data_IF_001467382912
#
_entry.id   IF_001467382912
#
_cell.length_a   1.000
_cell.length_b   1.000
_cell.length_c   1.000
_cell.angle_alpha   90.00
_cell.angle_beta   90.00
_cell.angle_gamma   90.00
#
_symmetry.space_group_name_H-M   'P 1'
#
loop_
_entity.id
_entity.type
_entity.pdbx_description
1 polymer ?
#
# COMPACT_ATOMS: atom_id res chain seq x y z
N UNK A 1 -0.61 18.20 -22.58
CA UNK A 1 0.03 16.61 -21.46
C UNK A 1 -0.86 16.84 -20.01
N UNK A 2 -1.58 16.43 -19.72
CA UNK A 2 -1.69 16.62 -18.41
C UNK A 2 -0.67 16.49 -17.20
N UNK A 3 -0.60 16.84 -16.52
CA UNK A 3 0.98 16.97 -15.15
C UNK A 3 0.85 15.16 -14.29
N UNK A 4 0.01 15.13 -14.02
CA UNK A 4 -0.27 14.14 -13.20
C UNK A 4 -1.93 13.75 -12.90
N UNK A 5 -2.36 12.61 -13.22
CA UNK A 5 -3.54 12.22 -12.86
C UNK A 5 -3.18 11.70 -11.75
N UNK A 6 -4.63 12.28 -11.26
CA UNK A 6 -5.13 11.65 -9.25
C UNK A 6 -6.01 10.29 -9.20
N UNK A 7 -5.77 9.40 -9.13
CA UNK A 7 -6.48 7.98 -8.99
C UNK A 7 -6.77 7.60 -7.52
N UNK A 8 -7.84 7.75 -7.41
CA UNK A 8 -8.66 7.46 -5.86
C UNK A 8 -9.65 6.30 -6.26
N UNK A 9 -9.36 4.93 -5.22
CA UNK A 9 -9.99 3.87 -5.05
C UNK A 9 -11.30 3.96 -3.86
N UNK A 10 -12.34 3.66 -4.25
CA UNK A 10 -13.62 3.46 -3.42
C UNK A 10 -13.95 2.40 -3.31
N UNK A 11 -13.84 1.77 -1.54
CA UNK A 11 -14.56 0.52 -1.67
C UNK A 11 -15.30 0.66 -0.36
N UNK A 12 -16.55 0.95 -0.31
CA UNK A 12 -17.24 1.25 1.15
C UNK A 12 -16.87 2.64 1.69
N UNK A 13 -16.59 3.49 1.31
CA UNK A 13 -15.79 4.67 1.81
C UNK A 13 -16.25 6.22 1.12
N UNK A 14 -17.34 5.79 1.07
CA UNK A 14 -18.10 7.26 -0.12
C UNK A 14 -17.73 8.82 1.14
N UNK A 15 -17.88 9.06 2.05
CA UNK A 15 -17.44 10.25 2.68
C UNK A 15 -15.94 10.43 2.48
N UNK A 16 -15.51 9.39 3.08
CA UNK A 16 -13.96 9.34 3.13
C UNK A 16 -13.57 9.67 1.35
N UNK A 17 -14.16 9.14 0.44
CA UNK A 17 -13.73 9.41 -0.84
C UNK A 17 -14.35 11.22 -0.93
N UNK A 18 -15.38 11.73 -0.40
CA UNK A 18 -15.28 12.92 -0.89
C UNK A 18 -14.53 13.93 -0.54
N UNK A 19 -13.93 13.23 1.25
CA UNK A 19 -12.95 14.43 1.80
C UNK A 19 -11.78 14.46 0.84
N UNK A 20 -11.29 13.44 0.55
CA UNK A 20 -10.27 13.54 0.02
C UNK A 20 -10.30 14.29 -1.15
N UNK A 21 -11.29 14.24 -1.77
CA UNK A 21 -11.32 14.72 -2.81
C UNK A 21 -11.70 16.01 -2.85
N UNK A 22 -12.08 16.87 -1.64
CA UNK A 22 -12.17 18.16 -0.95
C UNK A 22 -10.91 18.62 -0.94
N UNK A 23 -9.83 18.03 -0.60
CA UNK A 23 -8.47 18.63 -0.19
C UNK A 23 -7.98 18.46 -1.83
N UNK A 24 -8.57 18.13 -2.51
CA UNK A 24 -7.89 18.49 -4.12
C UNK A 24 -8.23 19.67 -4.45
N UNK A 25 -9.45 20.33 -3.77
CA UNK A 25 -10.14 22.01 -4.33
C UNK A 25 -9.08 22.84 -5.02
N UNK A 26 -8.23 23.01 -4.32
CA UNK A 26 -7.46 24.13 -4.69
C UNK A 26 -6.50 23.39 -5.94
N UNK A 27 -6.42 22.73 -6.19
CA UNK A 27 -5.75 22.14 -7.04
C UNK A 27 -6.38 22.35 -8.57
N UNK A 28 -5.17 23.30 -9.33
CA UNK A 28 -5.89 23.14 -10.88
C UNK A 28 -6.18 21.97 -11.64
N UNK A 29 -7.63 21.47 -11.82
CA UNK A 29 -8.22 20.35 -12.81
C UNK A 29 -7.64 20.51 -14.01
N UNK A 30 -7.18 21.33 -14.75
CA UNK A 30 -6.93 21.34 -16.41
C UNK A 30 -5.26 20.57 -16.12
N UNK A 31 -4.60 20.55 -15.23
CA UNK A 31 -2.95 20.19 -15.00
C UNK A 31 -3.26 18.99 -14.21
N UNK A 32 -4.20 18.35 -13.56
CA UNK A 32 -3.84 17.50 -12.23
C UNK A 32 -5.91 16.57 -12.69
N UNK A 33 -5.91 16.11 -13.60
CA UNK A 33 -7.55 15.45 -13.50
C UNK A 33 -7.62 14.26 -12.55
N UNK A 34 -8.75 14.69 -11.97
CA UNK A 34 -9.32 13.38 -11.09
C UNK A 34 -9.79 11.68 -11.59
N UNK A 35 -9.77 10.86 -11.25
CA UNK A 35 -10.23 9.29 -11.22
C UNK A 35 -10.91 9.15 -10.40
N UNK A 36 -12.23 8.79 -9.89
CA UNK A 36 -12.15 7.78 -9.14
C UNK A 36 -12.56 6.68 -9.36
N UNK A 37 -12.22 5.89 -8.88
CA UNK A 37 -12.52 3.84 -9.61
C UNK A 37 -13.65 3.44 -8.44
N UNK A 38 -14.65 3.66 -8.06
CA UNK A 38 -15.37 2.39 -7.52
C UNK A 38 -15.29 0.98 -8.02
N UNK A 39 -14.64 0.49 -6.27
CA UNK A 39 -14.02 -1.39 -7.05
C UNK A 39 -15.54 -1.88 -6.58
N UNK A 40 -17.07 -1.85 -7.10
CA UNK A 40 -17.95 -2.45 -6.95
C UNK A 40 -18.33 -2.38 -5.62
N UNK A 41 -18.30 -1.53 -5.15
CA UNK A 41 -19.09 -1.40 -3.72
C UNK A 41 -20.60 -1.84 -3.35
N UNK A 42 -20.89 -2.50 -2.84
CA UNK A 42 -22.25 -3.16 -2.63
C UNK A 42 -23.30 -2.26 -1.96
N UNK A 43 -22.80 -1.12 -1.51
CA UNK A 43 -23.79 0.02 -0.97
C UNK A 43 -24.03 1.29 -2.37
N UNK A 44 -24.84 2.59 -1.55
CA UNK A 44 -24.87 3.57 -2.20
C UNK A 44 -23.39 4.02 -2.43
N UNK A 45 -22.23 4.00 -2.39
CA UNK A 45 -21.21 4.79 -2.66
C UNK A 45 -21.11 5.18 -3.94
N UNK A 46 -21.92 4.56 -5.17
CA UNK A 46 -21.44 5.34 -6.18
C UNK A 46 -22.35 6.15 -6.22
N UNK A 47 -23.70 6.39 -5.95
CA UNK A 47 -24.97 7.39 -5.80
C UNK A 47 -24.46 8.78 -5.12
N UNK A 48 -24.05 7.79 -3.78
CA UNK A 48 -22.94 9.41 -2.77
C UNK A 48 -22.03 10.00 -3.31
N UNK A 49 -21.08 9.43 -3.82
CA UNK A 49 -20.19 9.99 -4.92
C UNK A 49 -21.02 11.02 -5.17
N UNK A 50 -21.74 10.29 -6.71
CA UNK A 50 -22.07 11.05 -7.94
C UNK A 50 -22.88 12.16 -7.66
N UNK A 51 -23.25 12.19 -6.36
CA UNK A 51 -24.70 13.14 -5.93
C UNK A 51 -24.00 14.42 -5.52
N UNK A 52 -22.54 13.92 -4.91
CA UNK A 52 -21.41 15.28 -4.37
C UNK A 52 -20.83 16.07 -5.32
N UNK A 53 -20.69 14.75 -6.18
CA UNK A 53 -20.03 16.00 -7.59
C UNK A 53 -20.92 16.42 -8.68
N UNK A 54 -22.48 16.45 -8.58
CA UNK A 54 -23.82 17.12 -8.98
C UNK A 54 -23.97 18.60 -8.81
N UNK A 55 -23.36 18.14 -7.02
CA UNK A 55 -24.09 19.13 -6.35
C UNK A 55 -23.02 20.55 -6.74
N UNK A 56 -21.61 19.81 -6.65
CA UNK A 56 -20.43 20.88 -6.69
C UNK A 56 -20.38 21.35 -8.19
N UNK A 57 -20.81 20.54 -9.14
CA UNK A 57 -20.55 20.81 -10.69
C UNK A 57 -18.75 20.28 -11.33
N UNK A 58 -18.53 19.30 -10.26
CA UNK A 58 -17.29 18.68 -10.67
C UNK A 58 -17.29 17.39 -11.71
N UNK A 59 -18.35 17.04 -12.17
CA UNK A 59 -18.64 16.07 -13.61
C UNK A 59 -17.89 16.20 -14.70
N UNK A 60 -17.46 17.40 -15.40
CA UNK A 60 -16.81 17.61 -16.49
C UNK A 60 -15.09 17.61 -15.48
N UNK A 61 -15.11 17.69 -14.43
CA UNK A 61 -13.71 17.55 -13.88
C UNK A 61 -13.27 16.61 -13.16
N UNK A 62 -13.48 15.53 -12.71
CA UNK A 62 -13.82 14.13 -12.59
C UNK A 62 -14.50 13.15 -12.77
N UNK A 63 -13.50 11.74 -13.22
CA UNK A 63 -14.19 10.71 -13.95
C UNK A 63 -14.38 9.79 -13.11
N UNK A 64 -15.66 9.77 -12.70
CA UNK A 64 -16.35 8.62 -11.83
C UNK A 64 -16.70 7.20 -12.45
N UNK A 65 -15.56 6.42 -12.20
CA UNK A 65 -15.70 5.14 -12.72
C UNK A 65 -16.31 3.85 -12.00
N UNK A 66 -17.21 2.95 -12.42
CA UNK A 66 -17.88 1.83 -12.01
C UNK A 66 -17.54 0.41 -12.12
N UNK A 67 -16.41 0.00 -11.51
CA UNK A 67 -16.44 -1.32 -11.64
C UNK A 67 -17.14 -2.93 -11.62
N UNK A 68 -17.57 -3.45 -12.99
CA UNK A 68 -18.07 -4.61 -12.84
C UNK A 68 -17.91 -5.34 -11.19
N UNK A 69 -16.50 -5.66 -11.12
CA UNK A 69 -16.29 -6.66 -9.92
C UNK A 69 -15.38 -5.94 -8.96
N UNK A 70 -15.59 -6.24 -7.72
CA UNK A 70 -14.12 -6.20 -6.71
C UNK A 70 -13.08 -7.04 -7.33
N UNK A 71 -12.13 -6.65 -7.57
CA UNK A 71 -10.72 -7.12 -7.57
C UNK A 71 -9.79 -6.84 -6.98
N UNK A 72 -9.58 -6.10 -6.02
CA UNK A 72 -9.01 -5.45 -5.00
C UNK A 72 -8.31 -4.45 -5.53
N UNK A 73 -6.88 -4.01 -4.71
CA UNK A 73 -6.66 -2.81 -4.68
C UNK A 73 -5.71 -2.60 -6.08
N UNK A 74 -5.07 -3.72 -6.55
CA UNK A 74 -4.54 -3.72 -8.08
C UNK A 74 -5.42 -3.15 -8.90
N UNK A 75 -6.41 -4.16 -8.87
CA UNK A 75 -6.99 -3.88 -10.28
C UNK A 75 -8.55 -2.72 -10.18
N UNK A 76 -7.87 -2.49 -9.39
CA UNK A 76 -9.20 -0.95 -9.14
C UNK A 76 -7.97 0.75 -8.89
N UNK A 77 -6.98 0.34 -8.88
CA UNK A 77 -5.87 0.92 -9.43
C UNK A 77 -5.79 0.88 -11.11
N UNK A 78 -5.12 0.05 -11.46
CA UNK A 78 -4.69 -0.24 -12.51
C UNK A 78 -6.07 0.41 -13.33
N UNK A 79 -7.26 0.17 -13.32
CA UNK A 79 -8.36 0.69 -14.08
C UNK A 79 -8.78 2.03 -14.74
N UNK A 80 -8.06 3.03 -13.25
CA UNK A 80 -7.76 4.28 -13.40
C UNK A 80 -6.41 4.25 -13.96
N UNK A 81 -5.03 3.71 -14.25
CA UNK A 81 -3.67 3.91 -14.55
C UNK A 81 -4.32 3.88 -16.37
N UNK A 82 -5.23 2.85 -16.57
CA UNK A 82 -5.41 2.55 -18.06
C UNK A 82 -6.35 3.88 -18.84
N UNK A 83 -7.13 4.66 -18.14
CA UNK A 83 -7.61 5.79 -18.69
C UNK A 83 -6.97 7.19 -18.41
N UNK A 84 -5.51 6.56 -17.81
CA UNK A 84 -4.79 8.25 -17.69
C UNK A 84 -3.84 8.48 -18.75
N UNK A 85 -3.59 9.47 -19.23
CA UNK A 85 -2.98 9.56 -20.32
C UNK A 85 -1.98 10.94 -19.75
N UNK A 86 -1.69 11.06 -18.63
CA UNK A 86 -0.40 11.99 -17.96
C UNK A 86 0.97 11.97 -18.07
N UNK A 87 1.57 12.43 -17.94
CA UNK A 87 2.99 12.33 -17.40
C UNK A 87 3.37 11.35 -16.19
N UNK A 88 2.88 11.78 -15.34
CA UNK A 88 2.80 11.14 -13.90
C UNK A 88 1.73 10.44 -13.32
N UNK A 89 0.96 9.76 -12.50
CA UNK A 89 -0.08 9.11 -12.23
C UNK A 89 0.16 9.10 -10.45
N UNK A 90 -0.48 9.64 -9.80
CA UNK A 90 -0.75 9.46 -8.53
C UNK A 90 -1.70 8.49 -7.83
N UNK A 91 -1.40 8.11 -7.08
CA UNK A 91 -2.00 6.52 -6.52
C UNK A 91 -1.88 7.06 -5.25
N UNK A 92 -3.77 7.26 -5.02
CA UNK A 92 -4.25 8.19 -3.48
C UNK A 92 -5.51 7.15 -2.65
N UNK A 93 -4.83 7.05 -1.41
CA UNK A 93 -6.11 6.35 -1.21
C UNK A 93 -7.53 6.76 -0.53
N UNK A 94 -8.78 6.37 -0.36
CA UNK A 94 -9.64 7.29 -0.10
C UNK A 94 -9.75 8.13 0.87
N UNK A 95 -9.03 7.14 2.58
CA UNK A 95 -8.71 7.68 3.58
C UNK A 95 -7.57 8.82 3.99
N UNK A 96 -7.52 9.55 2.77
CA UNK A 96 -6.69 10.32 2.91
C UNK A 96 -6.76 11.69 2.83
N UNK A 97 -5.92 12.76 3.12
CA UNK A 97 -6.58 14.72 3.11
C UNK A 97 -4.74 14.84 2.47
N UNK A 98 -4.90 15.24 1.80
CA UNK A 98 -3.67 16.11 0.65
C UNK A 98 -3.51 17.70 1.85
N UNK A 99 -2.34 17.89 2.37
CA UNK A 99 -2.26 19.17 2.26
C UNK A 99 -1.81 19.88 1.05
N UNK A 100 -1.98 21.59 1.09
CA UNK A 100 -1.57 22.40 0.18
C UNK A 100 -0.32 22.32 -0.53
N UNK A 101 0.00 22.19 -1.50
CA UNK A 101 1.17 22.35 -2.60
C UNK A 101 1.93 20.62 -2.08
N UNK A 102 1.07 19.54 -2.18
CA UNK A 102 1.88 18.23 -1.54
C UNK A 102 2.20 17.83 -3.24
N UNK A 103 1.13 17.70 -3.87
CA UNK A 103 1.19 17.19 -5.15
C UNK A 103 2.14 17.52 -5.94
N UNK A 104 2.06 19.33 -6.43
CA UNK A 104 2.68 19.85 -6.90
C UNK A 104 4.47 19.88 -6.60
N UNK A 105 4.93 19.73 -4.99
CA UNK A 105 5.71 19.42 -4.64
C UNK A 105 6.44 18.02 -5.36
N UNK A 106 5.40 17.15 -5.10
CA UNK A 106 6.01 15.56 -5.26
C UNK A 106 6.21 15.88 -7.29
N UNK A 107 5.22 16.39 -7.92
CA UNK A 107 5.68 16.73 -9.41
C UNK A 107 7.02 17.06 -9.67
N UNK A 108 7.17 18.64 -8.97
CA UNK A 108 8.32 19.10 -9.20
C UNK A 108 9.74 18.10 -8.36
N UNK A 109 9.71 17.06 -7.29
CA UNK A 109 10.86 16.22 -7.20
C UNK A 109 10.96 14.86 -8.44
N UNK A 110 9.98 14.53 -9.30
CA UNK A 110 10.40 13.57 -10.00
C UNK A 110 10.78 14.47 -11.09
N UNK A 111 10.31 15.83 -11.67
CA UNK A 111 10.59 16.48 -12.92
C UNK A 111 12.47 16.82 -12.76
N UNK A 112 12.93 17.16 -10.78
CA UNK A 112 14.05 17.40 -11.13
C UNK A 112 14.92 15.96 -10.92
N UNK A 113 14.24 15.12 -10.70
CA UNK A 113 14.41 13.79 -10.45
C UNK A 113 14.65 12.97 -11.43
N UNK A 114 15.23 12.63 -12.73
CA UNK A 114 14.69 12.32 -13.68
C UNK A 114 14.95 10.57 -13.77
N UNK A 115 15.70 10.00 -13.26
CA UNK A 115 16.26 8.89 -12.37
C UNK A 115 15.70 8.19 -11.39
N UNK A 116 14.62 9.10 -11.22
CA UNK A 116 13.58 8.44 -10.14
C UNK A 116 12.27 8.07 -10.97
N UNK A 117 11.92 7.10 -10.76
CA UNK A 117 10.39 6.84 -11.10
C UNK A 117 9.06 6.87 -10.19
N UNK A 118 9.50 7.03 -8.88
CA UNK A 118 8.58 7.14 -7.89
C UNK A 118 8.55 8.38 -6.72
N UNK A 119 7.63 9.43 -6.42
CA UNK A 119 7.99 9.70 -5.52
C UNK A 119 6.91 9.72 -3.87
N UNK A 120 7.22 9.91 -3.11
CA UNK A 120 6.27 9.44 -1.75
C UNK A 120 6.44 10.95 -1.11
N UNK A 121 5.08 11.52 -0.22
CA UNK A 121 5.43 12.43 0.65
C UNK A 121 5.55 11.33 1.99
N UNK A 122 5.41 12.47 3.05
CA UNK A 122 5.43 12.60 4.20
C UNK A 122 3.93 11.97 5.08
N UNK A 123 3.99 10.37 4.87
CA UNK A 123 1.85 10.16 5.45
C UNK A 123 2.40 10.41 7.16
N UNK A 124 1.07 11.39 7.42
CA UNK A 124 1.37 11.77 8.66
C UNK A 124 -0.44 11.67 9.31
N UNK A 125 -0.13 11.84 10.73
CA UNK A 125 -1.65 11.59 11.53
C UNK A 125 -2.40 12.35 10.98
N UNK A 126 -3.72 12.86 11.64
CA UNK A 126 -4.13 14.28 11.68
C UNK A 126 -3.68 15.29 13.02
N UNK A 127 -2.68 15.11 13.85
CA UNK A 127 -2.20 16.08 14.37
C UNK A 127 -0.95 16.51 14.00
N UNK A 128 -0.91 15.80 12.79
CA UNK A 128 0.88 16.45 12.03
C UNK A 128 1.99 15.28 12.69
N UNK A 129 1.72 14.12 13.38
CA UNK A 129 2.96 13.34 13.50
C UNK A 129 2.95 12.77 12.32
N UNK A 130 4.69 12.45 11.78
CA UNK A 130 4.44 11.54 11.03
C UNK A 130 4.38 9.74 11.00
N UNK A 131 3.85 9.49 10.12
CA UNK A 131 3.90 7.90 10.11
C UNK A 131 5.11 7.18 9.24
N UNK A 132 5.36 5.87 9.67
CA UNK A 132 6.52 5.08 9.21
C UNK A 132 5.95 4.69 7.74
N UNK A 133 6.27 5.08 6.41
CA UNK A 133 5.70 5.01 5.08
C UNK A 133 6.89 4.82 4.14
N UNK A 134 8.23 4.49 4.68
CA UNK A 134 9.45 3.91 3.51
C UNK A 134 9.99 2.80 4.40
N UNK A 135 10.37 2.09 3.47
CA UNK A 135 10.60 0.54 4.20
C UNK A 135 11.88 -0.18 3.33
N UNK A 136 12.50 -0.94 3.64
CA UNK A 136 13.19 -2.17 3.24
C UNK A 136 12.71 -3.39 2.94
N UNK A 137 13.31 -4.19 1.67
CA UNK A 137 12.19 -5.20 0.91
C UNK A 137 12.18 -5.82 2.13
N UNK A 138 10.71 -6.73 2.32
CA UNK A 138 10.60 -8.08 2.68
C UNK A 138 11.30 -9.32 2.39
N UNK A 139 12.52 -9.85 3.02
CA UNK A 139 13.14 -11.05 2.53
C UNK A 139 13.01 -12.37 3.61
N UNK A 140 13.23 -13.11 3.06
CA UNK A 140 12.76 -14.09 4.72
C UNK A 140 13.32 -14.13 6.10
N UNK A 141 14.33 -13.42 6.19
CA UNK A 141 15.11 -13.15 7.62
C UNK A 141 14.15 -11.98 8.52
N UNK A 142 13.36 -11.43 7.44
CA UNK A 142 12.69 -10.75 8.43
C UNK A 142 11.23 -10.95 8.94
N UNK A 143 10.97 -12.47 8.64
CA UNK A 143 9.86 -13.18 9.54
C UNK A 143 10.18 -13.79 10.98
N UNK A 144 11.47 -14.11 10.78
CA UNK A 144 12.36 -14.40 12.30
C UNK A 144 11.95 -13.17 12.98
N UNK A 145 12.67 -11.88 12.78
CA UNK A 145 12.83 -10.48 13.24
C UNK A 145 11.17 -9.99 13.80
N UNK A 146 10.38 -10.39 13.12
CA UNK A 146 8.49 -10.24 13.37
C UNK A 146 8.21 -10.50 14.28
N UNK A 147 8.38 -12.43 13.67
CA UNK A 147 7.89 -13.19 14.91
C UNK A 147 8.37 -12.99 16.38
N UNK A 148 9.76 -13.04 16.79
CA UNK A 148 10.33 -13.08 17.56
C UNK A 148 9.93 -11.49 18.19
N UNK A 149 9.28 -10.69 17.63
CA UNK A 149 9.62 -9.20 18.57
C UNK A 149 10.40 -8.97 19.25
N UNK A 150 12.10 -9.26 19.62
CA UNK A 150 12.77 -9.08 20.47
C UNK A 150 14.24 -8.06 20.45
N UNK A 151 14.40 -7.85 21.20
CA UNK A 151 15.46 -6.47 21.15
C UNK A 151 16.74 -6.64 20.64
N UNK A 152 17.34 -7.88 21.12
CA UNK A 152 18.33 -8.40 21.19
C UNK A 152 18.63 -9.10 19.53
N UNK A 153 17.66 -9.95 19.06
CA UNK A 153 17.44 -10.21 17.73
C UNK A 153 17.31 -9.62 16.46
N UNK A 154 16.20 -8.31 16.77
CA UNK A 154 16.30 -7.38 16.13
C UNK A 154 17.89 -6.43 16.04
N UNK A 155 18.49 -6.21 17.07
CA UNK A 155 19.83 -5.48 17.02
C UNK A 155 20.64 -6.31 16.20
N UNK A 156 20.62 -7.95 16.40
CA UNK A 156 21.45 -8.25 15.61
C UNK A 156 20.92 -8.26 14.05
N UNK A 157 20.66 -8.37 13.73
CA UNK A 157 19.68 -8.37 12.36
C UNK A 157 19.18 -6.72 11.97
N UNK A 158 19.19 -5.32 12.54
CA UNK A 158 19.04 -4.57 12.36
C UNK A 158 18.83 -4.12 10.61
N UNK A 159 20.10 -4.05 10.18
CA UNK A 159 20.10 -4.05 8.37
C UNK A 159 18.69 -4.44 7.61
N UNK A 160 17.75 -5.86 8.72
CA UNK A 160 17.22 -6.27 7.90
C UNK A 160 15.55 -5.96 8.47
N UNK A 161 15.68 -4.98 9.35
CA UNK A 161 14.33 -4.46 9.83
C UNK A 161 14.02 -3.68 8.45
N UNK A 162 11.97 -4.08 8.38
CA UNK A 162 11.69 -3.39 7.32
C UNK A 162 11.38 -1.86 7.24
N UNK A 163 11.06 -1.21 8.22
CA UNK A 163 10.37 -0.09 8.35
C UNK A 163 11.67 0.74 8.30
N UNK A 164 12.18 2.17 7.70
CA UNK A 164 12.79 2.73 7.67
C UNK A 164 12.26 4.13 9.38
N UNK A 165 13.09 4.50 10.07
CA UNK A 165 13.12 5.79 10.65
C UNK A 165 12.09 6.42 9.97
N UNK A 166 11.18 7.26 10.37
CA UNK A 166 10.69 8.48 10.31
C UNK A 166 12.11 9.72 10.37
N UNK A 167 11.92 10.39 8.99
CA UNK A 167 12.87 11.29 8.82
C UNK A 167 12.73 12.55 8.23
N UNK A 168 13.25 14.01 8.52
CA UNK A 168 13.09 14.76 7.88
C UNK A 168 13.97 15.40 6.75
N UNK A 169 14.93 13.92 6.44
CA UNK A 169 15.64 14.28 5.06
C UNK A 169 14.93 13.14 3.90
N UNK A 170 15.14 14.03 2.41
CA UNK A 170 14.76 13.08 1.73
C UNK A 170 15.83 11.92 2.18
N UNK A 171 14.90 10.67 1.50
CA UNK A 171 15.25 9.11 1.78
C UNK A 171 15.16 8.28 0.49
N UNK A 172 16.00 7.52 0.49
CA UNK A 172 15.52 6.67 -0.90
C UNK A 172 15.14 5.01 -0.50
N UNK A 173 14.07 4.83 -0.03
CA UNK A 173 13.31 3.46 0.06
C UNK A 173 13.70 2.54 -0.92
N UNK A 174 13.56 1.05 -0.48
CA UNK A 174 13.41 0.19 -1.19
C UNK A 174 12.23 0.12 -1.97
N UNK A 175 11.02 0.55 -1.03
CA UNK A 175 9.97 0.30 -1.24
C UNK A 175 9.07 1.34 -0.64
N UNK A 176 7.66 1.74 -1.01
CA UNK A 176 7.07 2.90 -0.09
C UNK A 176 5.43 2.62 0.17
N UNK A 177 4.47 3.06 0.61
CA UNK A 177 3.36 3.11 0.84
C UNK A 177 2.76 3.46 -0.08
N UNK A 178 1.62 2.62 -1.05
CA UNK A 178 0.53 2.55 -2.01
C UNK A 178 -0.53 3.74 -1.68
N UNK A 179 -0.30 4.54 0.12
CA UNK A 179 -1.50 5.36 0.46
C UNK A 179 -1.93 6.52 0.00
N UNK A 180 -0.29 6.99 -0.83
CA UNK A 180 0.01 7.78 -1.48
C UNK A 180 1.32 7.73 -1.91
N UNK A 181 1.33 8.19 -3.38
CA UNK A 181 2.46 7.78 -4.00
C UNK A 181 2.36 8.18 -5.92
N UNK A 182 3.19 9.28 -6.26
CA UNK A 182 3.63 9.71 -7.45
C UNK A 182 4.62 9.17 -8.28
N UNK A 183 4.04 8.71 -9.33
CA UNK A 183 4.63 7.13 -10.31
C UNK A 183 4.90 7.41 -12.01
N UNK A 184 5.78 7.92 -12.22
CA UNK A 184 6.22 8.10 -13.91
C UNK A 184 5.22 7.26 -14.62
N UNK A 185 4.73 7.45 -16.03
CA UNK A 185 3.88 6.46 -16.63
C UNK A 185 4.80 5.84 -17.34
N UNK A 186 6.42 6.32 -17.55
CA UNK A 186 7.27 5.50 -18.06
C UNK A 186 7.33 4.21 -17.04
N UNK A 187 7.39 3.79 -16.41
CA UNK A 187 7.53 3.29 -15.47
C UNK A 187 6.12 1.67 -15.44
N UNK A 188 5.49 1.77 -15.89
CA UNK A 188 4.01 1.23 -15.94
C UNK A 188 4.60 0.76 -17.65
N UNK A 189 5.32 1.28 -18.70
CA UNK A 189 5.30 0.98 -19.99
C UNK A 189 6.60 0.06 -19.96
N UNK A 190 7.50 0.29 -18.83
CA UNK A 190 8.58 -0.45 -18.81
C UNK A 190 8.44 -1.46 -17.90
N UNK A 191 7.41 -1.64 -16.80
CA UNK A 191 7.66 -3.37 -15.73
C UNK A 191 5.96 -3.73 -16.08
N UNK A 192 4.86 -2.96 -17.04
CA UNK A 192 3.51 -3.13 -16.85
C UNK A 192 2.93 -2.35 -15.21
N UNK A 193 1.55 -3.17 -15.26
CA UNK A 193 0.57 -2.35 -13.98
C UNK A 193 1.24 -3.11 -12.88
N UNK A 194 0.17 -2.79 -11.82
CA UNK A 194 0.24 -3.73 -10.46
C UNK A 194 -0.60 -5.23 -11.10
N UNK A 195 -0.04 -5.88 -10.49
CA UNK A 195 -0.08 -7.04 -10.55
C UNK A 195 -1.51 -7.54 -9.59
N UNK A 196 -2.48 -8.28 -10.37
CA UNK A 196 -3.78 -7.92 -10.13
C UNK A 196 -4.19 -9.38 -9.33
N UNK A 197 -3.14 -10.45 -9.34
CA UNK A 197 -3.19 -11.50 -8.11
C UNK A 197 -2.80 -11.12 -6.97
N UNK A 198 -2.58 -9.89 -6.38
CA UNK A 198 -2.62 -9.44 -5.11
C UNK A 198 -3.71 -8.85 -4.86
N UNK A 199 -4.72 -9.45 -4.54
CA UNK A 199 -6.37 -8.79 -4.37
C UNK A 199 -5.94 -7.51 -3.30
N UNK A 200 -5.22 -7.64 -1.94
CA UNK A 200 -4.51 -6.56 -0.83
C UNK A 200 -3.26 -6.86 -0.47
N UNK A 201 -2.98 -5.78 -0.21
CA UNK A 201 -1.45 -5.92 0.36
C UNK A 201 -0.25 -6.47 -0.31
N UNK A 202 1.03 -6.57 0.00
CA UNK A 202 2.59 -7.04 -0.95
C UNK A 202 2.45 -6.53 -2.22
N UNK A 203 0.85 -5.91 -3.00
CA UNK A 203 1.18 -5.65 -4.68
C UNK A 203 1.90 -4.24 -4.44
N UNK A 204 2.43 -3.24 -3.36
CA UNK A 204 3.00 -2.18 -3.40
C UNK A 204 4.61 -2.50 -3.30
N UNK A 205 4.80 -3.73 -2.52
CA UNK A 205 6.29 -4.16 -2.69
C UNK A 205 6.48 -4.42 -3.63
N UNK A 206 5.74 -5.48 -4.19
CA UNK A 206 5.99 -6.05 -5.61
C UNK A 206 6.34 -5.44 -6.80
N UNK A 207 5.47 -3.93 -6.78
CA UNK A 207 5.57 -3.16 -7.97
C UNK A 207 7.26 -2.11 -7.60
N UNK A 208 7.58 -2.05 -6.70
CA UNK A 208 8.50 -1.42 -6.61
C UNK A 208 9.76 -2.15 -6.62
N UNK A 209 9.89 -3.26 -6.13
CA UNK A 209 10.95 -4.48 -6.58
C UNK A 209 11.27 -4.10 -8.32
N UNK A 210 9.97 -4.66 -8.78
CA UNK A 210 9.57 -4.60 -10.44
C UNK A 210 10.67 -3.32 -11.01
N UNK A 211 10.07 -2.20 -10.46
CA UNK A 211 10.51 -0.68 -10.87
C UNK A 211 11.87 -0.64 -10.65
N UNK A 212 12.68 -1.46 -9.08
CA UNK A 212 13.86 -1.18 -8.57
C UNK A 212 14.91 -2.18 -9.64
N UNK A 213 14.45 -3.33 -10.17
CA UNK A 213 15.06 -4.25 -11.05
C UNK A 213 15.29 -3.68 -12.56
N UNK A 214 14.78 -2.84 -12.56
CA UNK A 214 14.24 -2.44 -14.10
C UNK A 214 14.72 -0.88 -14.07
N UNK A 215 15.85 -0.49 -12.93
CA UNK A 215 16.96 0.51 -12.86
C UNK A 215 16.02 2.00 -12.16
N UNK A 216 14.65 1.33 -11.93
CA UNK A 216 13.82 3.06 -11.56
C UNK A 216 14.26 2.78 -9.89
N UNK A 217 14.24 4.04 -9.32
CA UNK A 217 14.58 4.49 -7.51
C UNK A 217 12.99 4.99 -7.39
N UNK A 218 12.90 5.32 -6.06
CA UNK A 218 11.96 5.76 -4.87
C UNK A 218 12.83 7.45 -4.63
N UNK A 219 12.13 8.45 -4.84
CA UNK A 219 12.46 9.70 -3.53
C UNK A 219 11.56 9.87 -2.70
N UNK A 220 11.32 10.12 -1.55
CA UNK A 220 10.72 10.12 -0.44
C UNK A 220 11.43 11.87 -0.08
N UNK A 221 9.90 12.39 -0.01
CA UNK A 221 10.10 14.14 -0.37
C UNK A 221 9.42 14.33 0.95
N UNK A 222 10.14 14.68 2.37
CA UNK A 222 9.66 14.77 3.53
C UNK A 222 8.57 16.32 3.73
N UNK A 223 8.66 16.86 3.11
CA UNK A 223 7.99 18.19 2.86
C UNK A 223 6.56 18.18 2.02
N UNK A 224 6.91 17.21 1.38
CA UNK A 224 5.49 16.87 0.62
C UNK A 224 4.34 16.11 1.79
N UNK A 225 3.25 16.89 2.43
CA UNK A 225 2.31 16.11 3.38
C UNK A 225 1.10 15.90 3.65
N UNK A 226 0.86 14.38 3.61
CA UNK A 226 -0.27 13.80 3.35
C UNK A 226 -1.05 12.98 4.41
N UNK A 227 -2.47 13.54 5.27
CA UNK A 227 -3.01 13.07 6.31
C UNK A 227 -3.09 11.35 5.79
N UNK A 228 -3.22 10.42 6.36
CA UNK A 228 -3.22 9.08 6.15
C UNK A 228 -4.33 8.90 7.54
N UNK A 229 -5.52 8.65 7.37
CA UNK A 229 -6.33 8.48 8.67
C UNK A 229 -6.14 6.95 8.69
N UNK A 230 -5.85 5.79 8.32
CA UNK A 230 -5.53 4.41 8.25
C UNK A 230 -6.91 3.86 8.45
N UNK A 231 -7.38 2.40 8.00
CA UNK A 231 -7.99 1.65 8.47
C UNK A 231 -9.76 1.65 8.01
N UNK A 232 -9.71 2.85 7.08
CA UNK A 232 -10.92 2.74 6.29
C UNK A 232 -11.66 1.96 5.30
N UNK A 233 -10.73 1.16 4.63
CA UNK A 233 -10.97 0.43 3.46
C UNK A 233 -10.45 -1.75 4.19
N UNK A 234 -9.38 -1.91 5.15
CA UNK A 234 -8.98 -3.03 5.48
C UNK A 234 -8.78 -3.39 6.94
N UNK A 235 -9.87 -4.72 7.15
CA UNK A 235 -9.41 -5.20 8.52
C UNK A 235 -8.37 -5.56 9.13
N UNK A 236 -7.99 -5.68 8.75
CA UNK A 236 -6.43 -6.81 8.80
C UNK A 236 -5.48 -5.91 9.57
N UNK A 237 -5.48 -4.42 9.59
CA UNK A 237 -4.65 -3.29 10.76
C UNK A 237 -4.93 -3.66 12.23
N UNK A 238 -6.41 -3.55 12.42
CA UNK A 238 -7.39 -3.46 13.34
C UNK A 238 -7.66 -4.89 13.86
N UNK A 239 -7.90 -5.86 13.02
CA UNK A 239 -7.47 -7.77 13.50
C UNK A 239 -6.18 -7.94 13.71
N UNK A 240 -5.07 -7.46 13.62
CA UNK A 240 -3.59 -7.53 13.90
C UNK A 240 -3.34 -6.66 15.28
N UNK A 241 -4.07 -5.10 15.63
CA UNK A 241 -4.23 -4.26 16.82
C UNK A 241 -4.92 -5.39 17.81
N UNK A 242 -6.21 -6.33 17.74
CA UNK A 242 -6.66 -7.01 18.56
C UNK A 242 -6.15 -8.63 18.48
N UNK A 243 -5.22 -9.10 17.68
CA UNK A 243 -4.35 -10.21 17.98
C UNK A 243 -5.30 -11.50 17.32
N UNK A 244 -6.32 -10.86 16.47
CA UNK A 244 -7.14 -11.88 16.02
C UNK A 244 -6.71 -12.23 14.82
N UNK A 245 -7.53 -13.29 13.85
CA UNK A 245 -7.42 -14.12 13.14
C UNK A 245 -7.14 -13.22 11.27
N UNK A 246 -6.57 -13.21 10.71
CA UNK A 246 -5.84 -12.05 9.53
C UNK A 246 -6.72 -12.67 8.36
N UNK A 247 -7.65 -11.76 7.55
CA UNK A 247 -8.38 -12.15 6.35
C UNK A 247 -7.44 -13.48 5.32
N UNK A 248 -7.83 -14.26 4.76
CA UNK A 248 -6.92 -15.02 3.81
C UNK A 248 -6.38 -14.41 2.99
N UNK A 249 -6.80 -13.54 2.36
CA UNK A 249 -6.41 -13.01 1.37
C UNK A 249 -4.59 -12.24 1.36
N UNK A 250 -4.70 -11.84 2.96
CA UNK A 250 -3.33 -11.45 3.56
C UNK A 250 -2.28 -12.33 3.10
N UNK A 251 -2.78 -14.00 3.50
CA UNK A 251 -1.59 -15.04 3.72
C UNK A 251 -1.18 -15.24 2.18
N UNK A 252 -2.30 -15.34 1.25
CA UNK A 252 -2.29 -15.29 -0.08
C UNK A 252 -1.21 -14.73 -0.60
N UNK A 253 -1.61 -13.02 -0.35
CA UNK A 253 -0.49 -12.14 -1.56
C UNK A 253 0.47 -12.36 -0.74
N UNK A 254 0.97 -12.63 0.64
CA UNK A 254 2.58 -13.08 1.24
C UNK A 254 3.17 -13.70 0.60
N UNK A 255 2.67 -15.28 0.26
CA UNK A 255 2.85 -16.28 -0.20
C UNK A 255 3.35 -16.00 -1.46
N UNK A 256 2.93 -15.43 -2.53
CA UNK A 256 2.79 -14.82 -3.73
C UNK A 256 3.68 -14.51 -3.97
N UNK A 257 4.06 -12.90 -3.08
CA UNK A 257 5.12 -12.32 -3.08
C UNK A 257 6.51 -13.46 -2.42
N UNK A 258 6.75 -14.11 -1.62
CA UNK A 258 7.63 -14.81 -1.23
C UNK A 258 8.27 -15.54 -2.50
N UNK A 259 7.46 -16.04 -3.15
CA UNK A 259 7.30 -17.63 -4.23
C UNK A 259 7.88 -16.72 -5.60
N UNK A 260 7.59 -15.03 -5.79
CA UNK A 260 7.52 -14.62 -7.23
C UNK A 260 8.99 -14.02 -7.18
N UNK A 261 9.42 -13.15 -5.75
CA UNK A 261 10.75 -12.80 -5.69
C UNK A 261 12.07 -13.76 -5.18
N UNK A 262 11.85 -15.02 -4.63
CA UNK A 262 12.53 -15.75 -4.04
C UNK A 262 12.32 -17.42 -4.11
N UNK A 263 11.44 -17.46 -5.03
CA UNK A 263 11.07 -19.17 -5.21
C UNK A 263 10.16 -19.81 -4.38
N UNK A 264 10.28 -20.50 -4.55
CA UNK A 264 9.72 -21.80 -3.50
C UNK A 264 10.71 -22.36 -2.50
N UNK A 265 11.54 -22.12 -2.47
CA UNK A 265 13.06 -21.98 -1.21
C UNK A 265 12.58 -20.85 -0.28
N UNK A 266 12.70 -20.02 -0.91
CA UNK A 266 12.29 -18.38 0.03
C UNK A 266 11.71 -18.27 0.94
N UNK A 267 10.04 -18.55 -0.01
CA UNK A 267 8.82 -18.97 0.79
C UNK A 267 9.28 -19.96 1.87
N UNK A 268 9.76 -20.89 1.31
CA UNK A 268 9.72 -22.03 2.80
C UNK A 268 10.88 -21.48 3.79
N UNK A 269 11.58 -20.79 3.18
CA UNK A 269 12.49 -20.11 4.21
C UNK A 269 11.72 -19.31 5.30
N UNK A 270 11.03 -18.50 4.60
CA UNK A 270 10.55 -17.81 5.32
C UNK A 270 9.43 -18.36 6.23
N UNK A 271 8.83 -18.97 5.79
CA UNK A 271 7.79 -19.68 6.73
C UNK A 271 8.34 -20.59 8.52
N UNK A 272 9.86 -21.13 7.40
CA UNK A 272 10.88 -21.86 9.04
C UNK A 272 11.03 -20.72 9.81
N UNK A 273 11.68 -19.39 9.14
CA UNK A 273 12.17 -18.01 10.06
C UNK A 273 11.06 -17.72 11.18
N UNK A 274 9.54 -17.71 10.55
CA UNK A 274 8.83 -16.72 11.13
C UNK A 274 8.22 -18.38 12.00
N UNK A 275 8.48 -19.28 11.96
CA UNK A 275 8.23 -20.53 13.60
C UNK A 275 9.36 -20.33 14.49
N UNK A 276 10.53 -20.22 13.54
CA UNK A 276 11.66 -19.74 15.16
C UNK A 276 11.44 -18.42 15.64
N UNK A 277 10.99 -17.70 15.06
CA UNK A 277 10.95 -16.46 16.05
C UNK A 277 9.73 -16.72 16.55
N UNK A 278 8.67 -17.27 16.44
CA UNK A 278 7.87 -17.78 16.76
C UNK A 278 7.67 -19.00 18.55
N UNK A 279 8.78 -19.29 18.38
CA UNK A 279 9.19 -20.43 19.60
C UNK A 279 10.16 -19.27 20.38
N UNK A 280 10.45 -17.96 19.84
CA UNK A 280 11.65 -17.41 20.70
C UNK A 280 10.71 -16.72 21.08
N UNK A 281 9.37 -16.74 20.74
CA UNK A 281 8.76 -15.61 21.50
C UNK A 281 7.86 -16.24 22.26
N UNK A 282 7.19 -17.60 22.48
CA UNK A 282 6.94 -18.63 23.26
C UNK A 282 7.79 -18.60 24.43
N UNK A 283 9.05 -19.21 24.21
CA UNK A 283 9.73 -19.57 25.31
C UNK A 283 9.97 -17.90 26.46
N UNK A 284 9.74 -16.53 25.66
CA UNK A 284 9.61 -15.57 26.14
C UNK A 284 8.67 -15.63 27.31
N UNK A 285 7.26 -15.99 27.11
CA UNK A 285 6.42 -15.78 27.19
C UNK A 285 6.12 -16.86 28.59
N UNK A 286 7.09 -17.97 28.62
CA UNK A 286 7.38 -18.85 29.96
C UNK A 286 7.68 -18.11 30.86
N UNK A 287 9.28 -16.90 30.62
CA UNK A 287 9.74 -15.98 31.60
C UNK A 287 9.58 -14.81 31.98
N UNK A 288 8.68 -14.07 31.07
CA UNK A 288 7.90 -12.64 31.61
C UNK A 288 6.53 -12.81 31.39
N UNK A 289 5.78 -12.55 32.49
CA UNK A 289 4.46 -12.71 32.92
C UNK A 289 3.74 -11.34 32.41
N UNK A 290 4.55 -10.38 31.86
CA UNK A 290 4.03 -9.33 31.27
C UNK A 290 4.24 -9.07 29.34
N UNK A 291 5.01 -10.13 28.92
CA UNK A 291 4.94 -10.47 27.90
C UNK A 291 4.15 -10.20 26.97
N UNK A 292 3.46 -10.14 26.17
CA UNK A 292 2.36 -9.86 25.03
C UNK A 292 3.08 -10.36 23.90
N UNK A 293 2.99 -11.51 23.07
CA UNK A 293 2.97 -11.69 21.70
C UNK A 293 2.35 -10.95 20.97
N UNK A 294 3.21 -10.32 19.57
CA UNK A 294 2.27 -9.69 18.51
C UNK A 294 1.18 -10.67 17.80
N UNK A 295 1.67 -12.07 18.09
CA UNK A 295 1.43 -12.99 16.86
C UNK A 295 -0.40 -13.28 17.24
N UNK A 296 -1.18 -13.36 15.71
CA UNK A 296 -2.62 -13.54 15.56
C UNK A 296 -2.65 -15.01 15.88
N UNK A 297 -3.88 -14.61 15.70
CA UNK A 297 -5.11 -16.13 16.28
C UNK A 297 -4.65 -17.46 14.75
N UNK A 298 -4.12 -18.19 15.17
CA UNK A 298 -4.20 -19.41 14.11
C UNK A 298 -2.96 -18.80 12.85
N UNK A 299 -2.04 -17.57 12.95
CA UNK A 299 -1.23 -17.22 12.46
C UNK A 299 0.06 -18.67 12.07
N UNK A 300 0.52 -19.11 13.02
CA UNK A 300 1.16 -20.10 12.76
C UNK A 300 0.76 -21.46 11.81
N UNK A 301 -0.75 -21.29 11.38
CA UNK A 301 -1.11 -22.50 10.30
C UNK A 301 -1.40 -21.38 9.22
N UNK A 302 -1.85 -20.37 9.17
CA UNK A 302 -2.35 -19.11 8.07
C UNK A 302 -1.22 -19.02 7.46
N UNK A 303 0.35 -18.98 7.53
CA UNK A 303 1.85 -18.64 6.73
C UNK A 303 1.86 -19.68 5.97
N UNK A 304 1.32 -20.67 6.32
CA UNK A 304 1.04 -21.70 5.13
C UNK A 304 0.04 -21.92 3.88
N UNK A 305 -0.27 -20.74 4.11
CA UNK A 305 -1.56 -21.28 2.85
C UNK A 305 -1.11 -20.93 1.66
N UNK A 306 -1.52 -21.53 0.38
CA UNK A 306 -1.03 -21.50 -0.24
C UNK A 306 0.23 -22.26 -0.81
N UNK A 307 1.11 -22.76 -0.13
CA UNK A 307 2.26 -23.44 -0.04
C UNK A 307 2.65 -24.03 -1.02
N UNK A 308 1.81 -25.29 -1.56
CA UNK A 308 1.69 -26.31 -1.71
C UNK A 308 1.64 -25.58 -4.17
N UNK A 309 0.68 -24.40 -3.73
CA UNK A 309 0.89 -23.61 -4.94
C UNK A 309 0.75 -22.12 -4.92
N UNK A 310 2.07 -21.71 -4.55
CA UNK A 310 1.61 -19.95 -4.30
C UNK A 310 1.29 -19.47 -5.60
N UNK A 311 1.33 -19.85 -6.54
CA UNK A 311 0.85 -19.27 -7.77
C UNK A 311 -0.62 -18.95 -8.58
N UNK A 312 -1.50 -19.79 -7.09
CA UNK A 312 -2.66 -20.06 -7.32
C UNK A 312 -3.87 -18.80 -7.36
N UNK A 313 -4.66 -18.50 -8.30
CA UNK A 313 -4.86 -17.26 -7.95
C UNK A 313 -6.08 -16.93 -6.34
N UNK A 314 -5.98 -15.21 -6.04
CA UNK A 314 -6.23 -15.63 -4.64
C UNK A 314 -7.73 -15.57 -4.47
N UNK A 315 -8.38 -16.12 -3.35
CA UNK A 315 -9.84 -16.47 -3.27
C UNK A 315 -10.68 -15.29 -2.83
N UNK A 316 -11.55 -15.01 -3.38
CA UNK A 316 -12.05 -13.65 -3.48
C UNK A 316 -12.67 -13.73 -2.20
N UNK A 317 -12.98 -12.58 -1.09
CA UNK A 317 -12.70 -12.28 0.40
C UNK A 317 -14.51 -12.71 0.43
N UNK A 318 -15.30 -12.63 -0.23
CA UNK A 318 -17.24 -13.19 -0.40
C UNK A 318 -17.25 -14.38 -0.87
N UNK A 319 -15.82 -15.51 -0.67
CA UNK A 319 -16.15 -16.81 -1.10
C UNK A 319 -15.34 -17.41 -0.07
N UNK A 320 -15.51 -17.17 1.40
CA UNK A 320 -14.99 -17.79 2.15
C UNK A 320 -15.04 -17.44 3.84
#
# INVERSE_FOLDING_TARGET
MDRASVIIINYKTPDLTVDCLKSLSEMDVSSFPRIIVDNKSPDNSIDLISDYLNRNNLNDSVDLIASDKNAGFSSGNNTGINVSNSEFVLLLNSDTIVRPGAIELLVKTLEENPQMGMASPCLEWPDGRPQESCFRFHRPINELIRSAATGPITKIFHRYEVPLRVSDKVLYPEWTSFACVLIRSQVFEDIGLLDEEFFMYFEDVDFCMRAREAGWNIIHNPDAHVVHLRGGSSPVKSQAAKKKRLPRYFYESRSRYYYKHFGRFGLFRANIYWHLGWVVAMVRKLFSRNYQSNICEKQWRDIWTNFCNPAAPYIHPDNY
#
